data_IF_869588593413
#
_entry.id   IF_869588593413
#
_cell.length_a   1.000
_cell.length_b   1.000
_cell.length_c   1.000
_cell.angle_alpha   90.00
_cell.angle_beta   90.00
_cell.angle_gamma   90.00
#
_symmetry.space_group_name_H-M   'P 1'
#
loop_
_entity.id
_entity.type
_entity.pdbx_description
1 polymer ?
#
# COMPACT_ATOMS: atom_id res chain seq x y z
N UNK A 1 -10.67 -32.21 10.03
CA UNK A 1 -10.29 -30.27 10.77
C UNK A 1 -11.46 -29.71 10.23
N UNK A 2 -12.58 -29.83 11.21
CA UNK A 2 -13.58 -28.82 11.16
C UNK A 2 -13.89 -27.16 11.65
N UNK A 3 -14.30 -27.03 10.31
CA UNK A 3 -14.70 -25.45 10.15
C UNK A 3 -15.64 -24.88 10.50
N UNK A 4 -15.76 -23.85 11.36
CA UNK A 4 -16.66 -23.03 11.51
C UNK A 4 -16.56 -21.95 12.65
N UNK A 5 -17.06 -20.67 12.60
CA UNK A 5 -18.46 -20.62 12.11
C UNK A 5 -18.65 -19.20 11.23
N UNK A 6 -18.92 -18.50 10.24
CA UNK A 6 -18.84 -17.41 9.26
C UNK A 6 -18.90 -16.27 10.69
N UNK A 7 -18.29 -14.91 11.08
CA UNK A 7 -18.38 -14.27 11.76
C UNK A 7 -18.51 -13.19 10.70
N UNK A 8 -18.99 -11.60 11.42
CA UNK A 8 -19.10 -10.48 10.50
C UNK A 8 -17.93 -9.74 10.42
N UNK A 9 -16.76 -9.84 9.63
CA UNK A 9 -15.47 -10.50 9.35
C UNK A 9 -15.25 -8.62 9.19
N UNK A 10 -15.16 -8.05 10.85
CA UNK A 10 -14.26 -6.49 10.49
C UNK A 10 -13.06 -6.57 10.33
N UNK A 11 -12.39 -6.31 8.91
CA UNK A 11 -11.39 -6.03 8.38
C UNK A 11 -10.64 -4.39 8.74
N UNK A 12 -9.99 -4.64 9.56
CA UNK A 12 -9.43 -3.06 10.21
C UNK A 12 -7.87 -3.08 9.05
N UNK A 13 -7.91 -4.56 7.82
CA UNK A 13 -6.93 -4.48 7.19
C UNK A 13 -6.91 -5.38 6.09
N UNK A 14 -7.88 -5.11 5.21
CA UNK A 14 -8.43 -5.94 4.03
C UNK A 14 -7.15 -6.58 3.61
N UNK A 15 -7.05 -8.38 3.66
CA UNK A 15 -5.65 -9.04 2.75
C UNK A 15 -6.29 -9.52 1.76
N UNK A 16 -7.65 -9.17 1.12
CA UNK A 16 -8.23 -10.16 -0.07
C UNK A 16 -8.49 -9.27 -1.12
N UNK A 17 -7.79 -10.01 -1.96
CA UNK A 17 -7.23 -9.74 -3.39
C UNK A 17 -8.65 -10.40 -4.24
N UNK A 18 -9.99 -9.29 -4.44
CA UNK A 18 -10.25 -9.60 -6.08
C UNK A 18 -11.71 -8.59 -6.42
N UNK A 19 -12.58 -8.07 -4.82
CA UNK A 19 -13.44 -7.91 -4.71
C UNK A 19 -14.21 -6.04 -4.00
N UNK A 20 -13.60 -6.14 -3.44
CA UNK A 20 -13.46 -5.16 -2.57
C UNK A 20 -12.80 -3.58 -3.39
N UNK A 21 -13.66 -3.33 -4.20
CA UNK A 21 -13.15 -1.58 -4.55
C UNK A 21 -13.49 -0.69 -3.72
N UNK A 22 -12.37 0.11 -2.78
CA UNK A 22 -12.15 0.82 -2.06
C UNK A 22 -12.70 2.12 -2.67
N UNK A 23 -13.18 2.16 -3.65
CA UNK A 23 -14.37 3.36 -4.51
C UNK A 23 -15.80 3.39 -3.61
N UNK A 24 -15.87 4.63 -3.38
CA UNK A 24 -17.55 4.09 -2.94
C UNK A 24 -18.52 3.92 -3.97
N UNK A 25 -19.17 2.60 -3.43
CA UNK A 25 -20.23 1.93 -4.04
C UNK A 25 -21.66 2.25 -3.55
N UNK A 26 -22.03 3.38 -4.29
CA UNK A 26 -23.53 3.96 -3.84
C UNK A 26 -24.34 3.12 -4.86
N UNK A 27 -23.74 1.81 -5.67
CA UNK A 27 -25.17 0.74 -5.56
C UNK A 27 -24.46 -0.99 -5.70
N UNK A 28 -23.80 -1.83 -4.65
CA UNK A 28 -23.64 -3.01 -4.96
C UNK A 28 -24.43 -3.66 -3.99
N UNK A 29 -24.88 -4.91 -4.55
CA UNK A 29 -25.09 -6.18 -3.35
C UNK A 29 -24.51 -5.66 -1.94
N UNK A 30 -25.26 -6.18 -0.37
CA UNK A 30 -24.87 -6.10 0.36
C UNK A 30 -23.54 -7.18 0.27
N UNK A 31 -22.56 -6.69 0.77
CA UNK A 31 -21.20 -7.57 0.93
C UNK A 31 -21.30 -8.00 2.27
N UNK A 32 -21.17 -9.05 3.12
CA UNK A 32 -21.32 -9.22 4.04
C UNK A 32 -19.53 -9.26 5.10
N UNK A 33 -18.99 -8.54 4.25
CA UNK A 33 -17.47 -8.08 4.89
C UNK A 33 -17.68 -6.37 4.67
N UNK A 34 -17.77 -5.63 5.47
CA UNK A 34 -17.79 -4.40 5.70
C UNK A 34 -16.06 -3.73 6.01
N UNK A 35 -15.92 -2.62 5.44
CA UNK A 35 -14.77 -1.60 5.62
C UNK A 35 -14.64 -0.74 6.63
N UNK A 36 -14.45 -1.08 7.69
CA UNK A 36 -14.15 -0.34 8.54
C UNK A 36 -12.66 1.20 8.80
N UNK A 37 -11.46 0.23 8.25
CA UNK A 37 -10.32 1.00 8.70
C UNK A 37 -9.46 1.96 9.44
N UNK A 38 -8.85 2.96 8.97
CA UNK A 38 -8.34 3.77 10.36
C UNK A 38 -8.24 5.15 9.83
N UNK A 39 -8.54 6.32 10.66
CA UNK A 39 -8.02 7.45 10.29
C UNK A 39 -6.59 7.76 10.17
N UNK A 40 -5.74 8.48 9.73
CA UNK A 40 -4.63 9.40 9.67
C UNK A 40 -4.69 10.84 10.17
N UNK A 41 -5.78 10.93 10.23
CA UNK A 41 -5.89 12.67 10.44
C UNK A 41 -5.34 13.36 11.10
N UNK A 42 -5.45 12.77 12.88
CA UNK A 42 -4.45 13.46 13.91
C UNK A 42 -2.98 13.43 13.77
N UNK A 43 -2.50 12.55 13.76
CA UNK A 43 -1.03 11.84 13.49
C UNK A 43 -0.50 12.70 12.38
N UNK A 44 -1.72 13.07 10.86
CA UNK A 44 -0.64 13.76 10.38
C UNK A 44 -1.08 15.15 10.23
N UNK A 45 -1.94 15.33 11.02
CA UNK A 45 -2.18 16.48 11.59
C UNK A 45 -1.10 17.33 12.50
N UNK A 46 -0.43 16.98 12.83
CA UNK A 46 0.76 16.90 14.07
C UNK A 46 2.13 17.04 13.42
N UNK A 47 2.34 17.03 12.36
CA UNK A 47 3.65 16.49 11.53
C UNK A 47 3.56 17.88 10.61
N UNK A 48 4.54 19.19 10.57
CA UNK A 48 4.25 19.92 9.56
C UNK A 48 4.79 19.73 7.80
N UNK A 49 4.72 19.59 6.62
CA UNK A 49 4.18 19.52 5.60
C UNK A 49 5.90 20.64 6.08
N UNK A 50 7.02 19.54 5.11
CA UNK A 50 7.84 20.26 4.40
C UNK A 50 8.11 20.47 3.04
N UNK A 51 8.02 21.68 2.83
CA UNK A 51 8.38 22.26 1.35
C UNK A 51 9.70 21.44 0.32
N UNK A 52 9.15 21.29 -0.90
CA UNK A 52 10.30 20.24 -1.61
C UNK A 52 11.20 20.97 -1.46
N UNK A 53 11.71 22.41 -1.45
CA UNK A 53 12.97 22.97 -1.67
C UNK A 53 13.93 23.17 -0.56
N UNK A 54 13.40 22.55 0.65
CA UNK A 54 14.00 21.64 1.89
C UNK A 54 14.13 20.56 2.43
N UNK A 55 13.74 19.65 1.31
CA UNK A 55 13.61 18.39 1.38
C UNK A 55 15.19 18.06 0.75
N UNK A 56 15.68 16.60 1.33
CA UNK A 56 16.80 16.23 0.79
C UNK A 56 17.04 15.53 -0.88
N UNK A 57 17.76 15.50 -1.42
CA UNK A 57 17.64 15.14 -2.58
C UNK A 57 17.79 13.89 -2.83
N UNK A 58 16.66 13.10 -2.02
CA UNK A 58 16.73 11.81 -2.14
C UNK A 58 14.90 10.99 -2.18
N UNK A 59 14.79 10.01 -1.97
CA UNK A 59 13.86 9.25 -2.41
C UNK A 59 13.92 7.92 -1.29
N UNK A 60 12.13 7.78 -0.80
CA UNK A 60 12.51 6.69 0.45
C UNK A 60 11.72 5.16 -0.18
N UNK A 61 12.87 4.03 -0.12
CA UNK A 61 12.18 2.58 -0.42
C UNK A 61 11.81 2.46 0.54
N UNK A 62 10.72 2.17 0.01
CA UNK A 62 9.04 1.38 1.40
C UNK A 62 9.68 -0.08 1.11
N UNK A 63 10.34 -0.41 2.26
CA UNK A 63 10.80 -1.66 2.84
C UNK A 63 11.39 -1.80 4.45
N UNK A 64 11.22 -2.99 5.29
CA UNK A 64 11.68 -2.76 6.90
C UNK A 64 12.38 -4.18 6.36
N UNK A 65 11.92 -4.96 5.61
CA UNK A 65 13.15 -6.21 5.66
C UNK A 65 14.07 -6.33 4.35
N UNK A 66 14.98 -6.72 4.23
CA UNK A 66 15.71 -7.49 2.88
C UNK A 66 14.77 -8.08 1.94
N UNK A 67 13.94 -8.70 2.97
CA UNK A 67 13.82 -10.28 2.49
C UNK A 67 12.26 -9.33 0.84
N UNK A 68 12.06 -8.45 1.15
CA UNK A 68 11.13 -8.24 0.04
C UNK A 68 11.61 -7.42 -1.47
N UNK A 69 13.00 -7.44 -1.07
CA UNK A 69 13.37 -8.11 -2.67
C UNK A 69 14.14 -9.00 -2.92
N UNK A 70 13.92 -10.19 -2.11
CA UNK A 70 14.18 -11.58 -2.34
C UNK A 70 13.55 -12.39 -2.71
N UNK A 71 12.22 -12.17 -2.16
CA UNK A 71 11.00 -12.60 -2.92
C UNK A 71 10.80 -12.55 -4.06
N UNK A 72 11.26 -13.05 -5.38
CA UNK A 72 11.20 -12.01 -6.78
C UNK A 72 9.47 -12.56 -7.05
N UNK A 73 8.81 -13.73 -6.62
CA UNK A 73 7.13 -13.39 -6.72
C UNK A 73 7.10 -11.94 -6.34
N UNK A 74 7.02 -11.25 -5.25
CA UNK A 74 6.54 -9.54 -4.50
C UNK A 74 7.38 -8.70 -5.12
N UNK A 75 8.49 -8.73 -5.41
CA UNK A 75 9.29 -7.61 -6.00
C UNK A 75 9.11 -6.99 -7.04
N UNK A 76 9.17 -6.00 -6.89
CA UNK A 76 8.58 -5.15 -8.06
C UNK A 76 9.37 -4.60 -9.69
N UNK A 77 10.64 -4.82 -8.82
CA UNK A 77 12.11 -4.10 -9.65
C UNK A 77 13.08 -4.80 -10.06
N UNK A 78 14.35 -4.67 -10.49
CA UNK A 78 15.19 -5.31 -10.50
C UNK A 78 15.92 -4.27 -9.63
N UNK A 79 16.88 -5.36 -8.54
CA UNK A 79 17.58 -4.78 -7.59
C UNK A 79 18.90 -3.64 -8.02
N UNK A 80 19.29 -3.76 -9.03
CA UNK A 80 20.23 -2.87 -9.91
C UNK A 80 19.58 -1.57 -10.10
N UNK A 81 17.98 -1.19 -10.16
CA UNK A 81 17.54 0.06 -10.67
C UNK A 81 17.61 1.37 -9.87
N UNK A 82 17.72 1.04 -8.35
CA UNK A 82 18.62 1.81 -7.73
C UNK A 82 19.70 2.45 -7.73
N UNK A 83 21.13 1.53 -8.05
CA UNK A 83 22.26 2.36 -8.50
C UNK A 83 22.45 3.04 -9.65
N UNK A 84 21.56 2.24 -10.40
CA UNK A 84 21.72 2.98 -12.13
C UNK A 84 21.06 4.22 -12.00
N UNK A 85 20.07 4.18 -10.93
CA UNK A 85 18.69 5.48 -11.75
C UNK A 85 19.89 6.49 -10.34
N UNK A 86 20.47 6.23 -9.61
CA UNK A 86 21.05 7.05 -9.20
C UNK A 86 22.20 7.38 -10.07
N UNK A 87 23.22 6.54 -10.83
CA UNK A 87 24.13 6.99 -11.98
C UNK A 87 23.34 8.08 -13.32
N UNK A 88 22.09 7.80 -12.94
CA UNK A 88 21.32 8.24 -14.14
C UNK A 88 20.76 10.17 -13.75
N UNK A 89 19.97 9.91 -12.64
CA UNK A 89 19.40 11.16 -12.30
C UNK A 89 20.08 12.08 -10.53
N UNK A 90 21.54 11.21 -10.05
CA UNK A 90 21.66 12.07 -8.96
C UNK A 90 21.29 12.09 -7.52
N UNK A 91 19.46 11.62 -7.41
CA UNK A 91 18.91 11.47 -6.64
C UNK A 91 19.37 10.00 -5.84
N UNK A 92 20.09 9.90 -4.69
CA UNK A 92 19.80 8.95 -3.34
C UNK A 92 18.45 8.33 -3.69
N UNK A 93 18.62 6.91 -3.28
CA UNK A 93 17.75 6.03 -2.70
C UNK A 93 17.83 5.46 -1.76
N UNK A 94 17.54 6.15 -0.02
CA UNK A 94 16.96 5.69 1.24
C UNK A 94 16.29 5.08 1.81
N UNK A 95 16.40 3.71 2.74
CA UNK A 95 15.94 3.03 3.32
C UNK A 95 15.85 2.91 4.48
N UNK A 96 15.51 2.18 4.99
CA UNK A 96 15.49 1.38 6.75
C UNK A 96 15.35 -0.26 6.87
N UNK A 97 16.45 -0.93 6.69
CA UNK A 97 15.63 -2.53 6.21
C UNK A 97 16.65 -2.87 7.86
N UNK A 98 16.36 -4.41 7.82
CA UNK A 98 17.11 -5.05 8.62
C UNK A 98 16.85 -6.28 7.66
N UNK A 99 18.78 -7.34 7.97
CA UNK A 99 18.90 -8.48 7.53
C UNK A 99 18.35 -9.48 8.42
N UNK A 100 17.12 -9.81 8.37
CA UNK A 100 16.34 -10.88 8.80
C UNK A 100 15.91 -12.11 8.01
N UNK A 101 16.65 -13.21 8.37
CA UNK A 101 16.78 -14.29 7.90
C UNK A 101 15.43 -15.54 8.36
N UNK A 102 15.01 -15.12 8.93
CA UNK A 102 14.20 -15.75 9.88
C UNK A 102 12.47 -15.78 8.59
N UNK A 103 12.50 -15.01 7.90
CA UNK A 103 11.20 -15.02 7.02
C UNK A 103 10.80 -16.30 5.95
N UNK A 104 11.13 -17.37 6.66
CA UNK A 104 11.34 -19.47 6.48
C UNK A 104 12.27 -18.81 5.13
N UNK A 105 13.30 -18.16 4.84
CA UNK A 105 14.38 -17.87 4.05
C UNK A 105 15.16 -19.31 4.33
N UNK A 106 15.54 -20.26 3.28
CA UNK A 106 16.38 -21.19 3.36
C UNK A 106 17.79 -20.90 2.69
N UNK A 107 18.58 -20.42 3.16
CA UNK A 107 20.10 -19.89 2.65
C UNK A 107 20.87 -21.03 1.68
N UNK A 108 20.56 -22.46 2.33
CA UNK A 108 21.64 -23.67 1.56
C UNK A 108 20.42 -23.63 0.30
N UNK A 109 19.14 -23.04 -0.19
CA UNK A 109 18.44 -23.87 -1.38
C UNK A 109 18.55 -22.16 -1.77
N UNK A 110 17.97 -21.05 -1.70
CA UNK A 110 18.09 -19.67 -2.11
C UNK A 110 19.07 -18.95 -2.40
N UNK A 111 20.33 -19.18 -1.62
CA UNK A 111 21.18 -18.58 -1.69
C UNK A 111 21.55 -17.28 -0.51
N UNK A 112 22.75 -16.80 -0.03
CA UNK A 112 22.73 -15.69 0.91
C UNK A 112 21.96 -14.40 0.26
N UNK A 113 21.12 -13.95 1.10
CA UNK A 113 20.34 -12.81 1.25
C UNK A 113 21.84 -11.33 1.09
N UNK A 114 22.37 -11.14 0.56
CA UNK A 114 23.00 -9.73 0.40
C UNK A 114 22.36 -8.31 0.66
N UNK A 115 22.63 -7.75 0.95
CA UNK A 115 22.76 -6.37 1.05
C UNK A 115 22.23 -5.85 -0.27
N UNK A 116 21.34 -4.98 -0.05
CA UNK A 116 21.28 -3.88 -1.85
C UNK A 116 22.07 -2.75 -1.23
N UNK A 117 22.80 -2.07 -0.22
CA UNK A 117 23.45 -1.34 0.16
C UNK A 117 24.45 -0.96 -0.85
N UNK A 118 24.65 0.20 -1.18
CA UNK A 118 26.03 0.69 -2.50
C UNK A 118 25.85 2.16 -1.82
N UNK A 119 26.63 2.65 -1.02
CA UNK A 119 26.54 4.19 -0.49
C UNK A 119 27.19 4.67 -1.51
N UNK A 120 28.24 4.21 -2.08
CA UNK A 120 29.04 4.85 -3.79
C UNK A 120 28.23 5.22 -4.58
N UNK A 121 27.06 4.15 -5.28
CA UNK A 121 25.88 4.53 -5.92
C UNK A 121 24.98 4.84 -5.45
N UNK A 122 24.78 5.77 -4.29
CA UNK A 122 23.49 6.05 -3.51
C UNK A 122 22.22 5.13 -2.92
N UNK A 123 22.56 3.97 -2.68
CA UNK A 123 21.56 3.11 -2.16
C UNK A 123 22.03 3.12 -0.68
N UNK A 124 21.44 3.93 0.12
CA UNK A 124 22.45 3.99 1.75
C UNK A 124 20.52 3.32 2.47
N UNK A 125 21.18 2.15 3.66
CA UNK A 125 20.41 1.78 4.38
C UNK A 125 20.51 2.29 5.87
N UNK A 126 19.66 3.54 6.37
CA UNK A 126 19.67 3.56 7.96
C UNK A 126 18.97 2.73 8.46
N UNK A 127 19.25 1.36 9.05
CA UNK A 127 18.68 0.36 10.04
C UNK A 127 17.38 0.24 10.14
N UNK A 128 17.30 0.15 11.11
CA UNK A 128 15.82 -0.18 12.01
C UNK A 128 16.20 1.40 12.87
N UNK A 129 14.66 2.47 12.16
CA UNK A 129 14.38 3.85 12.82
C UNK A 129 13.00 3.49 13.87
N UNK A 130 13.03 4.23 14.68
CA UNK A 130 12.07 4.59 15.54
C UNK A 130 11.01 5.12 14.75
N UNK A 131 9.55 4.97 15.09
CA UNK A 131 8.41 5.97 14.21
C UNK A 131 8.68 7.03 13.77
N UNK A 132 8.99 8.00 15.09
CA UNK A 132 9.32 8.96 14.23
C UNK A 132 10.89 9.40 13.50
N UNK A 133 11.71 8.49 13.87
CA UNK A 133 12.78 8.88 12.82
C UNK A 133 12.73 8.34 11.16
N UNK A 134 11.97 7.55 11.32
CA UNK A 134 10.70 6.92 9.83
C UNK A 134 10.18 8.18 9.16
N UNK A 135 9.22 8.38 10.07
CA UNK A 135 8.57 9.64 9.22
C UNK A 135 9.11 10.94 9.04
N UNK A 136 10.27 11.65 9.73
CA UNK A 136 11.36 12.27 9.39
C UNK A 136 12.10 11.67 8.45
N UNK A 137 12.61 10.72 8.16
CA UNK A 137 12.91 10.29 6.76
C UNK A 137 12.05 10.69 5.52
N UNK A 138 10.92 9.99 6.07
CA UNK A 138 9.94 10.07 4.63
C UNK A 138 9.79 11.61 4.45
N UNK A 139 9.18 12.34 5.17
CA UNK A 139 8.74 13.55 4.93
C UNK A 139 10.38 14.20 4.62
N UNK A 140 11.65 14.21 4.43
CA UNK A 140 12.42 14.39 4.05
C UNK A 140 13.22 14.36 2.87
N UNK A 141 12.20 13.16 2.21
CA UNK A 141 12.19 12.94 0.84
C UNK A 141 11.28 13.27 -0.17
N UNK A 142 11.68 13.25 -1.36
CA UNK A 142 10.66 13.67 -2.63
C UNK A 142 10.27 12.71 -3.16
N UNK A 143 10.26 11.38 -2.96
CA UNK A 143 9.45 10.35 -2.82
C UNK A 143 9.04 9.26 -2.23
N UNK A 144 8.25 8.81 -1.71
CA UNK A 144 8.01 7.30 -1.52
C UNK A 144 8.18 6.05 -2.77
N UNK A 145 8.94 5.12 -2.70
CA UNK A 145 8.98 4.31 -3.38
C UNK A 145 8.30 2.86 -3.08
N UNK A 146 7.21 2.78 -3.32
CA UNK A 146 7.57 1.06 -3.62
C UNK A 146 7.87 -0.10 -4.27
N UNK A 147 7.89 -1.42 -3.60
CA UNK A 147 8.40 -2.26 -4.46
C UNK A 147 8.14 -3.41 -4.07
N UNK A 148 6.83 -3.34 -4.08
CA UNK A 148 5.67 -4.77 -3.94
C UNK A 148 5.53 -5.25 -3.05
N UNK A 149 5.92 -5.36 -1.63
CA UNK A 149 6.17 -5.66 -0.43
C UNK A 149 6.15 -4.78 0.18
N UNK A 150 5.58 -4.54 1.72
CA UNK A 150 4.39 -4.85 1.86
C UNK A 150 3.19 -4.49 1.45
N UNK A 151 2.38 -4.69 1.01
CA UNK A 151 0.79 -5.30 0.42
C UNK A 151 -0.06 -3.62 1.39
N UNK A 152 -0.49 -2.98 0.57
CA UNK A 152 -1.42 -2.10 1.25
C UNK A 152 -0.86 -1.67 2.64
N UNK A 153 -0.04 -1.46 3.12
CA UNK A 153 1.01 -0.74 3.88
C UNK A 153 0.09 0.88 3.96
N UNK A 154 0.53 1.03 6.18
CA UNK A 154 0.01 2.91 6.43
C UNK A 154 0.87 3.68 5.25
N UNK A 155 2.61 3.25 5.09
CA UNK A 155 3.49 4.52 4.98
C UNK A 155 3.27 5.17 3.68
N UNK A 156 2.45 4.11 2.31
CA UNK A 156 1.94 5.42 1.82
C UNK A 156 1.08 6.58 2.17
N UNK A 157 0.31 6.30 3.06
CA UNK A 157 -0.43 7.40 3.22
C UNK A 157 0.33 8.31 4.34
N UNK A 158 0.91 8.15 5.34
CA UNK A 158 2.11 8.65 6.15
C UNK A 158 3.07 9.28 4.80
N UNK A 159 3.41 9.24 3.66
CA UNK A 159 3.93 9.76 2.90
C UNK A 159 3.53 10.96 2.48
N UNK A 160 2.14 10.93 1.75
CA UNK A 160 1.15 11.53 1.23
C UNK A 160 0.69 12.86 2.19
N UNK A 161 0.54 12.42 3.42
CA UNK A 161 -0.11 13.14 4.33
C UNK A 161 1.11 14.30 4.35
N UNK A 162 2.71 13.98 4.43
CA UNK A 162 3.76 14.97 4.57
C UNK A 162 4.44 15.44 2.98
N UNK A 163 3.24 15.10 2.48
CA UNK A 163 3.19 15.84 0.77
C UNK A 163 4.05 15.27 0.42
N UNK A 164 4.79 14.06 0.20
CA UNK A 164 5.46 13.12 -0.08
C UNK A 164 4.58 11.66 -1.28
N UNK A 165 5.14 12.24 -2.34
CA UNK A 165 4.33 11.59 -3.43
C UNK A 165 4.59 9.78 -3.28
N UNK A 166 3.87 8.60 -3.85
CA UNK A 166 3.88 7.38 -4.08
C UNK A 166 3.95 7.13 -5.11
N UNK A 167 5.32 6.38 -5.57
CA UNK A 167 5.30 5.31 -6.90
C UNK A 167 4.64 4.05 -6.56
N UNK A 168 3.36 3.71 -6.97
CA UNK A 168 2.46 2.02 -6.65
C UNK A 168 3.07 1.15 -7.87
N UNK A 169 4.13 0.45 -7.62
CA UNK A 169 3.80 -0.88 -8.66
C UNK A 169 2.48 -1.42 -9.30
N UNK A 170 2.42 -1.37 -10.55
CA UNK A 170 1.37 -2.64 -10.89
C UNK A 170 2.13 -3.37 -11.20
N UNK A 171 1.71 -4.54 -10.94
CA UNK A 171 2.67 -6.16 -11.35
C UNK A 171 1.71 -6.98 -12.21
N UNK A 172 0.40 -6.98 -11.99
CA UNK A 172 -0.01 -7.79 -13.21
C UNK A 172 -1.40 -6.99 -13.54
N UNK A 173 -1.93 -7.02 -14.96
CA UNK A 173 -3.13 -6.20 -15.09
C UNK A 173 -3.57 -6.76 -16.56
N UNK A 174 -4.58 -6.60 -17.27
CA UNK A 174 -5.04 -6.87 -18.71
C UNK A 174 -3.80 -6.41 -19.99
N UNK A 175 -2.77 -6.88 -20.05
CA UNK A 175 -2.47 -6.76 -21.10
C UNK A 175 -2.99 -5.90 -22.50
N UNK A 176 -4.33 -6.06 -23.14
CA UNK A 176 -4.79 -5.76 -24.04
C UNK A 176 -5.41 -4.59 -23.64
N UNK A 177 -5.29 -3.87 -22.62
CA UNK A 177 -6.02 -2.74 -22.04
C UNK A 177 -5.23 -2.23 -20.48
N UNK A 178 -4.07 -2.00 -20.75
CA UNK A 178 -3.06 -1.78 -19.85
C UNK A 178 -2.98 -0.76 -18.71
N UNK A 179 -3.59 0.43 -19.04
CA UNK A 179 -3.90 1.26 -18.48
C UNK A 179 -5.36 1.49 -17.61
N UNK A 180 -5.96 0.78 -17.93
CA UNK A 180 -7.71 0.52 -17.30
C UNK A 180 -7.21 0.03 -15.80
N UNK A 181 -7.30 0.73 -14.90
CA UNK A 181 -7.18 0.67 -13.03
C UNK A 181 -8.05 -0.39 -13.13
N UNK A 182 -9.59 -0.66 -13.54
CA UNK A 182 -9.87 -1.67 -13.01
C UNK A 182 -9.78 -3.03 -13.56
N UNK A 183 -9.05 -3.11 -14.61
CA UNK A 183 -8.15 -4.47 -14.88
C UNK A 183 -6.82 -4.29 -14.37
N UNK A 184 -6.20 -4.17 -13.27
CA UNK A 184 -5.01 -4.10 -13.13
C UNK A 184 -5.50 -5.31 -11.21
N UNK A 185 -5.01 -6.31 -11.31
CA UNK A 185 -5.09 -7.50 -10.88
C UNK A 185 -4.53 -7.50 -9.77
N UNK A 186 -3.16 -6.90 -9.79
CA UNK A 186 -1.95 -6.54 -8.64
C UNK A 186 -1.53 -4.85 -8.84
N UNK A 187 -1.85 -4.58 -7.74
CA UNK A 187 -1.05 -3.36 -7.40
C UNK A 187 -0.56 -3.23 -6.46
N UNK A 188 0.24 -2.28 -5.99
CA UNK A 188 1.29 -2.85 -4.52
C UNK A 188 0.12 -2.38 -3.21
N UNK A 189 -0.38 -1.09 -3.61
CA UNK A 189 -1.69 -0.08 -2.96
C UNK A 189 -2.89 0.00 -3.59
N UNK A 190 -3.65 -1.13 -3.79
CA UNK A 190 -4.56 -0.65 -4.96
C UNK A 190 -5.90 0.09 -4.52
N UNK A 191 -6.28 0.29 -2.82
CA UNK A 191 -6.58 1.89 -2.58
C UNK A 191 -6.13 2.66 -2.98
N UNK A 192 -5.04 3.08 -3.56
CA UNK A 192 -4.28 4.11 -3.74
C UNK A 192 -3.93 4.15 -5.78
N UNK A 193 -4.19 3.05 -5.85
CA UNK A 193 -4.19 3.12 -7.47
C UNK A 193 -5.15 3.99 -8.32
N UNK A 194 -6.54 4.17 -7.69
CA UNK A 194 -7.27 5.55 -8.30
C UNK A 194 -6.75 6.83 -8.49
N UNK A 195 -5.74 6.99 -7.69
CA UNK A 195 -5.34 8.28 -7.85
C UNK A 195 -4.05 8.64 -8.60
N UNK A 196 -3.55 9.59 -9.61
CA UNK A 196 -2.72 9.67 -10.34
C UNK A 196 -1.93 10.85 -9.79
N UNK A 197 -0.39 11.27 -11.13
CA UNK A 197 0.23 12.27 -10.25
C UNK A 197 -0.65 13.55 -10.29
N UNK A 198 -0.10 14.59 -9.59
CA UNK A 198 1.04 14.52 -8.66
C UNK A 198 1.06 13.50 -7.20
N UNK A 199 0.39 13.07 -6.60
CA UNK A 199 0.20 12.01 -5.96
C UNK A 199 0.78 10.60 -5.40
N UNK A 200 0.03 10.20 -6.51
CA UNK A 200 0.24 8.94 -6.86
C UNK A 200 0.91 8.17 -8.24
N UNK A 201 2.34 7.68 -8.45
CA UNK A 201 2.79 7.70 -9.99
C UNK A 201 2.64 6.03 -10.05
N UNK A 202 1.43 5.75 -10.40
CA UNK A 202 1.00 3.98 -11.02
C UNK A 202 2.52 3.49 -12.03
N UNK A 203 3.26 2.54 -11.53
CA UNK A 203 4.55 2.16 -12.99
C UNK A 203 4.24 0.68 -12.57
N UNK A 204 3.71 0.11 -14.10
CA UNK A 204 3.95 -1.12 -14.43
C UNK A 204 5.79 -2.11 -13.75
N UNK A 205 5.59 -3.24 -13.58
CA UNK A 205 6.36 -3.36 -13.14
C UNK A 205 7.58 -3.58 -13.72
N UNK A 206 8.70 -4.02 -13.66
CA UNK A 206 10.10 -3.91 -14.45
C UNK A 206 10.06 -2.90 -15.50
N UNK A 207 9.36 -1.94 -15.41
CA UNK A 207 9.63 -0.35 -16.30
C UNK A 207 10.37 0.42 -15.78
N UNK A 208 11.71 0.44 -16.18
CA UNK A 208 12.92 0.97 -15.71
C UNK A 208 12.47 2.63 -16.04
N UNK A 209 12.32 3.21 -17.37
CA UNK A 209 12.12 4.05 -17.72
C UNK A 209 10.60 4.56 -17.05
N UNK A 210 9.61 3.89 -17.27
CA UNK A 210 8.61 4.47 -16.13
C UNK A 210 8.82 4.97 -14.92
N UNK A 211 9.62 3.82 -14.10
CA UNK A 211 10.39 4.14 -12.83
C UNK A 211 11.16 5.50 -12.23
N UNK A 212 12.03 5.90 -13.65
CA UNK A 212 12.95 6.82 -13.56
C UNK A 212 12.59 7.79 -13.74
N UNK A 213 11.44 8.06 -14.81
CA UNK A 213 10.11 9.22 -15.15
C UNK A 213 9.52 9.81 -13.79
N UNK A 214 9.18 8.42 -13.19
CA UNK A 214 8.71 8.76 -12.35
C UNK A 214 8.91 9.98 -10.86
N UNK A 215 10.19 8.98 -10.69
CA UNK A 215 11.22 9.71 -9.60
C UNK A 215 11.71 11.44 -10.05
N UNK A 216 11.92 10.89 -11.79
CA UNK A 216 12.16 12.94 -12.06
C UNK A 216 11.24 13.48 -12.04
N UNK A 217 10.11 13.33 -12.25
CA UNK A 217 8.75 14.35 -12.12
C UNK A 217 8.30 14.32 -10.57
N UNK A 218 8.54 14.32 -9.67
CA UNK A 218 8.31 13.71 -8.22
C UNK A 218 9.29 14.97 -7.54
N UNK A 219 10.72 14.57 -8.15
CA UNK A 219 11.62 15.41 -7.74
C UNK A 219 11.35 16.46 -7.75
N UNK A 220 10.73 17.11 -8.81
CA UNK A 220 10.41 18.22 -9.18
C UNK A 220 8.92 19.26 -9.21
N UNK A 221 7.92 18.22 -8.62
CA UNK A 221 6.76 18.53 -8.55
C UNK A 221 6.34 18.71 -6.78
N UNK A 222 6.15 19.67 -6.39
CA UNK A 222 5.49 19.76 -5.09
C UNK A 222 4.32 19.82 -4.73
N UNK A 223 3.84 18.73 -3.30
CA UNK A 223 2.44 18.59 -3.38
C UNK A 223 2.14 18.98 -1.64
N UNK A 224 1.21 19.36 -1.64
CA UNK A 224 0.93 19.77 -0.06
C UNK A 224 0.75 18.44 0.92
N UNK A 225 0.23 18.49 1.54
CA UNK A 225 -0.29 17.44 2.64
C UNK A 225 -1.78 16.68 1.62
N UNK A 226 -1.65 15.58 1.71
CA UNK A 226 -2.67 14.82 1.12
C UNK A 226 -3.22 13.85 2.56
N UNK A 227 -4.59 13.66 2.36
CA UNK A 227 -5.10 12.75 3.45
C UNK A 227 -6.44 12.36 2.36
N UNK A 228 -6.76 11.33 1.40
CA UNK A 228 -7.68 10.64 1.46
C UNK A 228 -9.03 10.82 1.96
N UNK A 229 -10.40 11.49 0.98
CA UNK A 229 -10.87 11.31 2.60
C UNK A 229 -11.84 10.32 3.20
N UNK A 230 -11.54 8.83 2.49
CA UNK A 230 -12.02 7.79 3.08
C UNK A 230 -11.13 7.83 4.49
N UNK A 231 -9.84 8.63 4.25
CA UNK A 231 -9.16 8.26 5.68
C UNK A 231 -8.88 9.18 6.85
N UNK A 232 -10.20 10.34 6.70
CA UNK A 232 -10.37 11.43 7.73
C UNK A 232 -11.46 11.08 8.80
N UNK A 233 -10.86 11.45 10.09
CA UNK A 233 -11.54 10.79 11.34
C UNK A 233 -12.99 10.61 11.25
N UNK A 234 -13.98 11.82 10.39
CA UNK A 234 -15.41 12.18 10.55
C UNK A 234 -16.02 11.01 9.13
N UNK A 235 -14.80 10.86 8.10
CA UNK A 235 -15.34 8.95 7.37
C UNK A 235 -14.97 8.10 7.88
N UNK A 236 -14.34 7.43 9.05
CA UNK A 236 -14.25 6.64 9.85
C UNK A 236 -15.32 6.52 10.70
N UNK A 237 -15.73 7.82 11.77
CA UNK A 237 -16.85 7.80 12.17
C UNK A 237 -17.73 7.16 11.87
N UNK A 238 -18.72 8.06 10.33
CA UNK A 238 -19.54 7.45 10.08
C UNK A 238 -19.76 5.99 9.21
N UNK A 239 -18.43 5.46 9.45
CA UNK A 239 -18.18 3.97 8.78
C UNK A 239 -18.76 3.43 10.17
N UNK A 240 -18.50 3.95 11.12
CA UNK A 240 -18.66 3.34 12.63
C UNK A 240 -20.01 3.59 12.99
N UNK A 241 -20.33 4.31 12.87
CA UNK A 241 -21.94 4.63 13.09
C UNK A 241 -22.70 3.57 12.41
N UNK A 242 -22.76 3.53 10.45
CA UNK A 242 -23.20 2.53 9.77
C UNK A 242 -22.94 1.16 10.37
N UNK A 243 -21.62 0.87 10.78
CA UNK A 243 -21.89 -0.29 11.06
C UNK A 243 -22.51 -0.58 12.78
N UNK A 244 -22.83 0.20 13.31
CA UNK A 244 -23.25 0.16 14.94
C UNK A 244 -24.90 0.37 14.88
N UNK A 245 -25.48 1.46 14.17
CA UNK A 245 -27.06 1.16 14.16
C UNK A 245 -27.18 0.28 12.46
N UNK A 246 -26.36 -0.04 11.73
CA UNK A 246 -27.08 -1.27 11.05
C UNK A 246 -28.54 -2.22 11.76
N UNK A 247 -29.42 -2.73 11.46
CA UNK A 247 -29.92 -3.79 11.71
C UNK A 247 -29.69 -5.46 11.25
N UNK A 248 -28.20 -5.34 11.47
CA UNK A 248 -27.52 -6.53 11.17
C UNK A 248 -27.80 -8.18 11.28
N UNK A 249 -29.12 -8.51 11.74
CA UNK A 249 -30.03 -9.43 11.88
C UNK A 249 -31.17 -9.81 11.12
N UNK A 250 -31.96 -7.99 10.74
CA UNK A 250 -32.69 -8.42 9.43
C UNK A 250 -32.31 -8.59 8.45
N UNK A 251 -30.78 -8.24 8.14
CA UNK A 251 -29.96 -8.55 6.75
C UNK A 251 -29.76 -9.36 6.59
N UNK A 252 -29.43 -10.18 7.54
CA UNK A 252 -28.89 -11.66 7.90
C UNK A 252 -30.11 -12.40 7.50
N UNK A 253 -31.31 -12.24 7.82
CA UNK A 253 -32.40 -12.83 7.93
C UNK A 253 -32.89 -13.02 6.39
N UNK A 254 -32.89 -11.99 5.73
CA UNK A 254 -33.39 -11.58 4.26
C UNK A 254 -32.37 -12.31 3.83
N UNK A 255 -30.80 -12.35 3.66
CA UNK A 255 -29.89 -12.98 3.08
C UNK A 255 -29.45 -14.24 3.03
N UNK A 256 -30.26 -15.07 4.11
CA UNK A 256 -30.47 -16.60 4.69
C UNK A 256 -31.53 -17.01 3.83
N UNK A 257 -32.83 -15.88 3.78
CA UNK A 257 -34.17 -16.55 3.11
C UNK A 257 -33.75 -16.82 1.77
N UNK A 258 -33.15 -15.62 1.10
CA UNK A 258 -32.61 -16.04 -0.37
C UNK A 258 -31.59 -16.99 -0.81
N UNK A 259 -30.75 -17.04 0.39
CA UNK A 259 -29.33 -18.37 -0.38
C UNK A 259 -31.04 -19.85 -0.41
N UNK A 260 -31.19 -20.10 0.73
CA UNK A 260 -32.31 -21.10 0.94
C UNK A 260 -33.08 -21.17 -0.32
N UNK A 261 -33.61 -20.17 -1.15
CA UNK A 261 -34.63 -20.73 -2.29
C UNK A 261 -33.48 -20.62 -3.36
N UNK A 262 -32.34 -20.19 -3.20
CA UNK A 262 -30.60 -21.08 -4.53
C UNK A 262 -30.99 -21.99 -4.20
N UNK A 263 -31.06 -22.71 -2.83
CA UNK A 263 -30.25 -24.69 -2.72
C UNK A 263 -28.65 -24.35 -2.58
N UNK A 264 -28.87 -23.09 -1.71
CA UNK A 264 -27.39 -22.58 -1.00
C UNK A 264 -27.05 -23.29 0.05
N UNK A 265 -26.09 -23.45 1.18
CA UNK A 265 -26.18 -24.12 2.57
C UNK A 265 -26.73 -22.93 3.18
N UNK A 266 -27.12 -23.34 4.34
CA UNK A 266 -27.66 -22.28 5.07
C UNK A 266 -27.82 -22.67 6.22
N UNK A 267 -27.13 -21.59 7.45
CA UNK A 267 -26.22 -21.99 8.34
C UNK A 267 -27.59 -21.55 9.64
N UNK A 268 -28.68 -21.98 10.25
CA UNK A 268 -29.28 -21.34 11.15
C UNK A 268 -28.44 -21.01 12.51
N UNK A 269 -28.39 -19.86 13.30
CA UNK A 269 -27.36 -19.90 14.37
C UNK A 269 -29.24 -19.70 15.45
N UNK A 270 -29.06 -20.56 16.35
CA UNK A 270 -29.18 -20.26 17.36
C UNK A 270 -28.59 -19.72 18.77
N UNK A 271 -29.57 -18.76 19.10
CA UNK A 271 -29.02 -17.36 19.84
C UNK A 271 -29.26 -18.28 20.89
#
# INVERSE_FOLDING_TARGET
>A
MVLGPHRVVILAWSNYPKRVGLGGCLKCHPSPIQYLGYSIEEACSAIPVKPLSERADQVWILMKEIYYIYNTDYFAWNRSYFSLAFQEIGTKFVGGWAMNQHYNWDPIKQGEMVSIEDREHGVINNGILTQSGFKHQVGNSRMMIGVGSPWWSPSPYDALCQGVPFLNPIKSYDHSDPWNKTKWYYSQHPSLAPYDPPYVYNVHHQDYAGFVNAVKAASTTEIGRFIPEHMTETAVQDRLVLLMETDWKTQAEALLAERLKEGGDAYVFDI
#
